data_IF_049609941326
#
_entry.id   IF_049609941326
#
_cell.length_a   1.000
_cell.length_b   1.000
_cell.length_c   1.000
_cell.angle_alpha   90.00
_cell.angle_beta   90.00
_cell.angle_gamma   90.00
#
_symmetry.space_group_name_H-M   'P 1'
#
loop_
_entity.id
_entity.type
_entity.pdbx_description
1 polymer ?
#
# COMPACT_ATOMS: atom_id res chain seq x y z
N UNK A 1 7.93 3.14 4.87
CA UNK A 1 8.05 1.59 5.65
C UNK A 1 9.91 1.40 6.50
N UNK A 2 9.82 0.15 6.93
CA UNK A 2 11.49 -0.27 7.08
C UNK A 2 11.55 -1.72 6.88
N UNK A 3 12.66 -2.07 6.24
CA UNK A 3 12.94 -3.43 5.57
C UNK A 3 14.30 -3.39 6.29
N UNK A 4 14.46 -5.04 6.15
CA UNK A 4 15.61 -5.33 7.01
C UNK A 4 16.83 -5.15 5.76
N UNK A 5 17.99 -4.74 6.08
CA UNK A 5 19.20 -4.46 5.19
C UNK A 5 19.28 -5.64 4.30
N UNK A 6 19.41 -7.13 4.90
CA UNK A 6 19.43 -8.14 4.50
C UNK A 6 18.34 -8.32 3.33
N UNK A 7 17.46 -8.50 3.83
CA UNK A 7 16.05 -8.48 2.91
C UNK A 7 16.38 -7.31 1.37
N UNK A 8 16.43 -6.59 1.77
CA UNK A 8 16.65 -5.14 0.48
C UNK A 8 17.93 -5.57 -0.21
N UNK A 9 18.70 -6.13 -0.42
CA UNK A 9 19.84 -6.42 -0.41
C UNK A 9 19.75 -7.63 -1.73
N UNK A 10 18.74 -8.76 -1.03
CA UNK A 10 18.41 -9.69 -1.44
C UNK A 10 17.57 -9.56 -2.62
N UNK A 11 16.92 -8.55 -2.45
CA UNK A 11 15.40 -8.07 -3.31
C UNK A 11 15.20 -6.74 -3.22
N UNK A 12 16.05 -6.13 -4.30
CA UNK A 12 16.53 -4.82 -4.14
C UNK A 12 14.98 -3.78 -4.73
N UNK A 13 14.24 -4.95 -6.14
CA UNK A 13 13.25 -4.18 -6.53
C UNK A 13 11.73 -3.94 -5.17
N UNK A 14 12.26 -4.62 -3.70
CA UNK A 14 11.30 -4.10 -2.77
C UNK A 14 11.27 -2.70 -2.46
N UNK A 15 12.73 -2.34 -2.41
CA UNK A 15 12.62 -0.91 -2.19
C UNK A 15 11.99 0.38 -3.26
N UNK A 16 12.14 -0.05 -4.39
CA UNK A 16 11.62 1.13 -5.69
C UNK A 16 9.94 0.58 -5.43
N UNK A 17 9.58 -0.55 -5.15
CA UNK A 17 8.00 -0.47 -5.10
C UNK A 17 7.49 0.09 -3.65
N UNK A 18 8.35 0.14 -2.70
CA UNK A 18 7.99 0.60 -1.32
C UNK A 18 8.25 2.14 -1.54
N UNK A 19 9.26 2.65 -2.59
CA UNK A 19 9.31 4.29 -2.75
C UNK A 19 8.25 4.99 -3.66
N UNK A 20 7.59 3.93 -4.75
CA UNK A 20 6.64 4.16 -5.30
C UNK A 20 5.24 4.22 -4.34
N UNK A 21 5.15 3.65 -3.82
CA UNK A 21 3.93 3.41 -2.71
C UNK A 21 3.94 4.05 -2.04
N UNK A 22 4.86 4.71 -1.17
CA UNK A 22 5.24 5.23 -0.03
C UNK A 22 4.52 6.82 0.11
N UNK A 23 4.83 7.99 -1.32
CA UNK A 23 4.27 9.48 -1.53
C UNK A 23 2.48 9.43 -1.60
N UNK A 24 2.06 8.19 -1.74
CA UNK A 24 0.56 8.00 -2.09
C UNK A 24 -0.08 8.14 -0.50
N UNK A 25 0.64 7.35 0.43
CA UNK A 25 -0.27 7.03 1.69
C UNK A 25 0.04 8.36 2.26
N UNK A 26 -0.88 9.75 2.15
CA UNK A 26 -0.72 10.95 2.63
C UNK A 26 -1.70 10.63 3.85
N UNK A 27 -1.76 11.51 4.89
CA UNK A 27 -2.07 11.34 6.10
C UNK A 27 -3.82 11.72 5.87
N UNK A 28 -4.38 12.12 4.79
CA UNK A 28 -5.70 12.24 4.91
C UNK A 28 -6.38 10.96 3.68
N UNK A 29 -5.09 10.41 2.96
CA UNK A 29 -5.85 8.90 2.19
C UNK A 29 -5.84 7.62 3.36
N UNK A 30 -4.96 7.85 4.33
CA UNK A 30 -4.64 6.91 4.99
C UNK A 30 -6.19 7.18 6.18
N UNK A 31 -6.83 8.55 6.44
CA UNK A 31 -7.99 8.38 7.23
C UNK A 31 -9.06 7.75 6.03
N UNK A 32 -8.96 7.60 4.75
CA UNK A 32 -9.93 7.64 4.03
C UNK A 32 -10.29 5.84 3.92
N UNK A 33 -8.99 5.36 3.60
CA UNK A 33 -8.25 3.82 3.62
C UNK A 33 -9.23 3.33 5.32
N UNK A 34 -8.59 4.07 6.07
CA UNK A 34 -9.09 3.58 7.37
C UNK A 34 -10.22 3.55 7.66
N UNK A 35 -11.34 4.46 7.17
CA UNK A 35 -12.52 4.95 7.68
C UNK A 35 -13.73 3.71 6.10
N UNK A 36 -13.35 3.44 5.93
CA UNK A 36 -13.03 2.19 4.95
C UNK A 36 -13.43 1.15 5.52
N UNK A 37 -12.54 0.36 5.98
CA UNK A 37 -12.32 -0.52 7.37
C UNK A 37 -12.82 -0.33 8.25
N UNK A 38 -13.17 0.93 9.01
CA UNK A 38 -13.78 0.64 10.07
C UNK A 38 -15.19 1.44 10.75
N UNK A 39 -15.00 2.29 9.84
CA UNK A 39 -16.21 2.65 9.42
C UNK A 39 -17.29 2.08 8.79
N UNK A 40 -16.88 1.68 7.45
CA UNK A 40 -18.28 1.11 6.33
C UNK A 40 -17.73 -0.35 6.22
N UNK A 41 -16.99 -0.80 7.10
CA UNK A 41 -17.19 -2.39 7.55
C UNK A 41 -16.42 -2.97 6.57
N UNK A 42 -15.16 -2.55 5.42
CA UNK A 42 -14.77 -2.84 4.24
C UNK A 42 -13.72 -4.05 4.99
N UNK A 43 -13.25 -5.27 4.09
CA UNK A 43 -12.43 -5.93 4.48
C UNK A 43 -10.66 -5.69 4.10
N UNK A 44 -10.00 -5.22 5.00
CA UNK A 44 -8.66 -4.34 4.74
C UNK A 44 -7.80 -4.90 3.72
N UNK A 45 -8.07 -5.98 3.20
CA UNK A 45 -7.16 -7.10 2.12
C UNK A 45 -7.80 -6.12 0.67
N UNK A 46 -9.02 -6.30 0.76
CA UNK A 46 -10.04 -5.55 -0.13
C UNK A 46 -9.36 -3.72 -0.55
N UNK A 47 -9.54 -3.22 0.92
CA UNK A 47 -9.74 -1.72 0.87
C UNK A 47 -8.21 -1.55 0.00
N UNK A 48 -7.16 -2.31 0.35
CA UNK A 48 -5.80 -2.25 0.03
C UNK A 48 -5.25 -2.80 -1.40
N UNK A 49 -6.03 -3.85 -1.78
CA UNK A 49 -6.15 -4.15 -3.25
C UNK A 49 -6.74 -3.20 -4.11
N UNK A 50 -8.02 -2.39 -4.27
CA UNK A 50 -8.36 -1.80 -4.44
C UNK A 50 -7.65 -0.38 -5.03
N UNK A 51 -6.55 0.12 -3.77
CA UNK A 51 -6.46 1.02 -3.62
C UNK A 51 -5.14 0.79 -4.82
N UNK A 52 -3.91 -0.26 -4.27
CA UNK A 52 -3.14 -0.50 -5.16
C UNK A 52 -3.97 -0.64 -6.75
N UNK A 53 -4.13 -1.17 -7.03
CA UNK A 53 -5.26 -1.43 -8.25
C UNK A 53 -5.35 0.32 -8.89
N UNK A 54 -6.38 0.95 -8.49
CA UNK A 54 -6.38 2.61 -9.19
C UNK A 54 -5.37 3.40 -8.94
N UNK A 55 -4.33 3.46 -8.35
CA UNK A 55 -2.87 4.00 -8.38
C UNK A 55 -2.09 2.81 -9.33
N UNK A 56 -2.51 2.49 -10.38
CA UNK A 56 -1.94 1.54 -11.33
C UNK A 56 -0.09 0.58 -10.20
N UNK A 57 -0.55 0.33 -9.02
CA UNK A 57 1.11 -0.03 -8.69
C UNK A 57 0.77 -1.63 -9.01
N UNK A 58 -0.30 -2.24 -9.03
CA UNK A 58 -1.05 -3.70 -9.71
C UNK A 58 -1.99 -3.89 -11.14
N UNK A 59 -2.35 -5.24 -11.22
CA UNK A 59 -3.50 -5.57 -11.66
C UNK A 59 -4.11 -6.09 -11.17
N UNK A 60 -5.30 -5.47 -11.23
CA UNK A 60 -6.78 -5.50 -11.03
C UNK A 60 -7.54 -6.72 -12.11
N UNK A 61 -7.32 -8.07 -11.33
CA UNK A 61 -7.98 -9.67 -11.80
C UNK A 61 -8.70 -9.84 -11.40
#
# INVERSE_FOLDING_TARGET
PVVRTAVLDANPTIADTLNTLAPLLTTDIMQQLNNQVSGEGREPEEVAHSFLVDNGLIEGN
#
